data_IF_632122950039
#
_entry.id   IF_632122950039
#
_cell.length_a   1.000
_cell.length_b   1.000
_cell.length_c   1.000
_cell.angle_alpha   90.00
_cell.angle_beta   90.00
_cell.angle_gamma   90.00
#
_symmetry.space_group_name_H-M   'P 1'
#
loop_
_entity.id
_entity.type
_entity.pdbx_description
1 polymer ?
#
# COMPACT_ATOMS: atom_id res chain seq x y z
N UNK A 1 -8.49 -10.86 14.28
CA UNK A 1 -7.50 -10.33 13.39
C UNK A 1 -7.66 -10.91 12.07
N UNK A 2 -7.72 -9.76 11.08
CA UNK A 2 -8.01 -10.25 9.36
C UNK A 2 -6.65 -10.59 9.35
N UNK A 3 -6.69 -10.98 7.80
CA UNK A 3 -5.74 -11.05 7.45
C UNK A 3 -5.52 -10.13 6.16
N UNK A 4 -4.39 -9.58 5.86
CA UNK A 4 -4.10 -8.26 5.47
C UNK A 4 -3.08 -8.49 4.19
N UNK A 5 -3.61 -7.69 3.30
CA UNK A 5 -2.47 -7.81 1.58
C UNK A 5 -1.69 -6.43 1.94
N UNK A 6 -0.30 -6.45 1.85
CA UNK A 6 0.33 -5.60 2.20
C UNK A 6 1.82 -5.50 0.66
N UNK A 7 2.21 -4.35 1.36
CA UNK A 7 3.36 -3.77 0.06
C UNK A 7 3.78 -2.92 0.79
N UNK A 8 5.50 -3.15 0.60
CA UNK A 8 6.95 -2.25 1.00
C UNK A 8 7.33 -1.64 -0.21
N UNK A 9 7.15 -0.28 -0.22
CA UNK A 9 7.61 0.44 -1.61
C UNK A 9 9.21 1.06 -1.02
N UNK A 10 10.20 0.79 -1.61
CA UNK A 10 11.69 0.94 -1.92
C UNK A 10 11.98 2.43 -1.55
N UNK A 11 10.77 3.78 -1.80
CA UNK A 11 11.45 5.04 -1.65
C UNK A 11 10.25 5.62 -0.77
N UNK A 12 10.38 6.53 -0.05
CA UNK A 12 9.60 7.50 0.84
C UNK A 12 8.38 7.88 0.15
N UNK A 13 7.37 7.43 -0.52
CA UNK A 13 6.23 8.35 -0.98
C UNK A 13 5.21 8.92 0.02
N UNK A 14 5.19 10.18 -1.05
CA UNK A 14 4.21 11.03 -0.40
C UNK A 14 2.46 10.63 -0.43
N UNK A 15 1.86 10.63 0.66
CA UNK A 15 0.31 10.62 0.51
C UNK A 15 -0.25 11.12 -0.54
N UNK A 16 0.05 12.00 -1.43
CA UNK A 16 -0.26 12.67 -2.64
C UNK A 16 0.15 11.63 -4.10
N UNK A 17 1.58 11.29 -3.81
CA UNK A 17 1.89 10.31 -4.68
C UNK A 17 1.19 8.75 -4.66
N UNK A 18 0.50 8.32 -3.54
CA UNK A 18 -0.24 7.28 -3.33
C UNK A 18 -1.57 7.41 -3.76
N UNK A 19 -1.94 8.10 -3.81
CA UNK A 19 -3.37 8.73 -4.33
C UNK A 19 -3.09 8.84 -5.67
N UNK A 20 -2.43 9.40 -6.12
CA UNK A 20 -1.95 9.51 -7.73
C UNK A 20 -1.77 8.55 -7.98
N UNK A 21 -0.95 7.47 -7.87
CA UNK A 21 -1.17 5.81 -8.19
C UNK A 21 -2.29 5.21 -8.10
N UNK A 22 -3.15 5.25 -7.57
CA UNK A 22 -4.68 4.87 -7.47
C UNK A 22 -5.39 5.14 -8.30
N UNK A 23 -5.36 6.43 -8.92
CA UNK A 23 -5.59 7.16 -9.84
C UNK A 23 -5.23 6.26 -11.65
N UNK A 24 -4.04 6.68 -11.41
CA UNK A 24 -3.47 6.37 -13.05
C UNK A 24 -3.14 5.39 -13.09
N UNK A 25 -2.44 4.17 -11.68
CA UNK A 25 -2.10 2.50 -12.34
C UNK A 25 -3.24 2.22 -12.23
N UNK A 26 -4.29 2.25 -10.96
CA UNK A 26 -5.37 1.04 -10.49
C UNK A 26 -6.86 2.21 -11.19
N UNK A 27 -6.90 2.88 -11.38
CA UNK A 27 -7.57 3.72 -12.36
C UNK A 27 -8.93 3.66 -11.55
N UNK A 28 -8.66 4.48 -10.25
CA UNK A 28 -10.22 4.78 -9.46
C UNK A 28 -10.30 6.19 -9.48
N UNK A 29 -11.33 6.72 -9.70
CA UNK A 29 -12.33 7.90 -9.65
C UNK A 29 -11.77 9.32 -8.80
N UNK A 30 -11.61 8.83 -7.34
CA UNK A 30 -11.64 9.56 -6.29
C UNK A 30 -11.02 8.55 -5.15
N UNK A 31 -9.85 9.62 -4.78
CA UNK A 31 -9.43 8.78 -4.08
C UNK A 31 -8.49 9.77 -2.60
N UNK A 32 -8.79 10.21 -1.10
CA UNK A 32 -9.19 11.07 -0.26
C UNK A 32 -8.30 10.08 0.67
N UNK A 33 -7.15 11.02 1.01
CA UNK A 33 -5.98 11.27 2.11
C UNK A 33 -6.42 11.37 3.42
N UNK A 34 -6.81 10.74 4.58
CA UNK A 34 -6.96 11.48 5.79
C UNK A 34 -5.65 10.70 7.04
N UNK A 35 -5.56 12.24 7.45
CA UNK A 35 -4.36 12.17 8.20
C UNK A 35 -4.71 11.55 9.68
N UNK A 36 -4.03 10.96 10.29
CA UNK A 36 -4.28 10.39 11.90
C UNK A 36 -3.79 10.48 12.82
N UNK A 37 -3.83 10.31 13.87
CA UNK A 37 -2.97 11.25 15.61
C UNK A 37 -1.49 10.79 14.85
N UNK A 38 -0.59 10.23 14.05
CA UNK A 38 0.33 10.14 13.76
C UNK A 38 0.67 10.71 12.10
N UNK A 39 1.84 11.58 12.39
CA UNK A 39 2.60 12.19 11.40
C UNK A 39 2.63 11.63 10.35
N UNK A 40 3.00 10.19 9.79
CA UNK A 40 3.57 9.13 9.52
C UNK A 40 2.23 8.30 9.22
N UNK A 41 1.35 8.05 9.33
CA UNK A 41 -0.01 7.42 9.31
C UNK A 41 -0.93 7.95 8.37
N UNK A 42 -1.24 7.19 7.79
CA UNK A 42 -2.29 8.08 6.99
C UNK A 42 -3.81 6.59 6.30
N UNK A 43 -4.55 7.40 6.35
CA UNK A 43 -6.04 6.35 5.92
C UNK A 43 -6.28 6.83 4.25
N UNK A 44 -6.51 5.91 3.06
CA UNK A 44 -6.61 6.58 1.83
C UNK A 44 -8.14 5.44 1.94
N UNK A 45 -8.70 6.63 1.56
CA UNK A 45 -10.80 5.97 1.39
C UNK A 45 -10.40 6.00 -0.06
N UNK A 46 -11.08 5.39 -1.02
CA UNK A 46 -11.48 5.27 -2.18
C UNK A 46 -12.55 4.36 -2.76
N UNK A 47 -13.31 4.50 -3.79
CA UNK A 47 -13.99 3.50 -4.33
C UNK A 47 -13.54 2.50 -5.81
N UNK A 48 -13.35 1.71 -5.08
CA UNK A 48 -13.29 0.61 -6.63
C UNK A 48 -13.78 0.91 -7.15
N UNK A 49 -13.29 -0.04 -8.49
CA UNK A 49 -14.08 0.53 -10.16
C UNK A 49 -15.23 -0.17 -10.31
N UNK A 50 -15.96 -1.32 -9.10
CA UNK A 50 -17.04 -1.29 -9.06
C UNK A 50 -18.04 -0.67 -8.02
N UNK A 51 -17.77 0.33 -7.61
CA UNK A 51 -18.21 1.81 -6.41
C UNK A 51 -18.16 1.01 -4.97
N UNK A 52 -17.48 0.12 -5.04
CA UNK A 52 -17.25 -0.37 -3.63
C UNK A 52 -16.34 0.48 -2.60
N UNK A 53 -16.80 0.74 -1.33
CA UNK A 53 -15.98 1.30 -0.83
C UNK A 53 -14.58 0.97 -0.19
N UNK A 54 -13.45 1.73 -0.40
CA UNK A 54 -11.94 0.84 0.12
C UNK A 54 -11.30 1.48 0.91
N UNK A 55 -10.65 0.85 1.44
CA UNK A 55 -9.38 1.59 2.57
C UNK A 55 -8.16 1.03 2.59
N UNK A 56 -7.19 1.66 2.43
CA UNK A 56 -5.70 1.33 2.30
C UNK A 56 -5.16 2.23 3.58
N UNK A 57 -4.18 1.48 4.26
CA UNK A 57 -3.50 2.09 5.46
C UNK A 57 -2.08 1.88 4.76
N UNK A 58 -1.73 3.62 5.27
CA UNK A 58 -0.69 3.80 4.27
C UNK A 58 0.41 4.39 5.69
N UNK A 59 1.68 3.76 5.49
CA UNK A 59 3.07 4.35 6.65
C UNK A 59 3.73 4.70 5.92
N UNK A 60 4.40 6.23 5.93
CA UNK A 60 4.44 6.61 4.79
C UNK A 60 6.07 6.47 5.70
N UNK A 61 6.42 6.54 7.25
CA UNK A 61 7.95 6.39 7.26
C UNK A 61 8.05 4.42 7.96
N UNK A 62 7.69 3.61 7.73
CA UNK A 62 8.19 2.06 7.73
C UNK A 62 10.02 2.62 8.26
N UNK A 63 10.42 2.80 9.06
CA UNK A 63 11.72 2.67 9.20
C UNK A 63 11.85 1.17 9.88
N UNK A 64 11.92 -0.05 8.75
CA UNK A 64 11.77 -1.24 8.76
C UNK A 64 11.26 -1.26 9.85
N UNK A 65 9.92 -1.79 10.23
CA UNK A 65 10.13 -2.97 11.21
C UNK A 65 10.81 -4.11 10.99
N UNK A 66 11.00 -4.60 12.25
CA UNK A 66 11.99 -5.80 12.42
C UNK A 66 12.10 -6.69 11.01
N UNK A 67 10.29 -7.12 10.70
CA UNK A 67 9.78 -8.06 9.79
C UNK A 67 10.45 -7.41 8.31
N UNK A 68 10.91 -5.96 8.07
CA UNK A 68 11.06 -5.47 7.11
C UNK A 68 12.38 -5.40 6.62
N UNK A 69 13.68 -5.38 7.84
CA UNK A 69 14.72 -5.25 7.07
C UNK A 69 15.45 -6.45 5.97
N UNK A 70 14.99 -7.36 6.23
CA UNK A 70 15.27 -8.26 5.56
C UNK A 70 15.08 -7.94 3.26
N UNK A 71 14.14 -6.64 3.49
CA UNK A 71 13.87 -6.22 2.54
C UNK A 71 15.02 -5.19 1.97
N UNK A 72 16.00 -4.72 2.63
CA UNK A 72 16.74 -3.97 2.26
C UNK A 72 16.48 -2.44 1.97
N UNK A 73 15.08 -2.20 2.39
CA UNK A 73 14.88 -0.33 2.22
C UNK A 73 14.87 0.22 3.31
N UNK A 74 15.76 0.86 3.19
CA UNK A 74 16.47 2.27 4.62
C UNK A 74 15.06 3.02 4.72
N UNK A 75 14.18 3.64 4.02
CA UNK A 75 13.33 4.36 3.53
C UNK A 75 12.22 3.71 2.87
N UNK A 76 10.64 3.60 3.45
CA UNK A 76 10.22 2.76 2.69
C UNK A 76 8.47 3.05 3.02
N UNK A 77 7.69 3.05 2.55
CA UNK A 77 6.34 3.44 2.55
C UNK A 77 5.74 2.04 2.72
N UNK A 78 5.07 1.59 3.84
CA UNK A 78 4.19 0.54 4.25
C UNK A 78 2.66 0.76 3.66
N UNK A 79 2.38 -0.36 2.97
CA UNK A 79 0.41 -0.26 2.33
C UNK A 79 -0.10 -1.12 2.92
N UNK A 80 -0.70 -1.37 3.69
CA UNK A 80 -1.88 -2.29 3.82
C UNK A 80 -3.38 -2.21 3.82
N UNK A 81 -4.14 -3.08 3.68
CA UNK A 81 -5.43 -3.10 3.08
C UNK A 81 -5.85 -4.54 3.85
N UNK A 82 -7.03 -4.52 4.37
CA UNK A 82 -7.82 -5.72 4.38
C UNK A 82 -7.96 -6.88 3.68
N UNK A 83 -7.90 -8.11 3.63
CA UNK A 83 -7.45 -9.06 2.44
C UNK A 83 -8.53 -9.43 2.08
N UNK A 84 -9.15 -9.33 0.53
CA UNK A 84 -9.83 -9.50 -0.06
C UNK A 84 -9.75 -9.26 -1.70
N UNK A 85 -10.74 -9.92 -2.66
CA UNK A 85 -10.50 -10.25 -4.09
C UNK A 85 -9.83 -9.07 -4.89
N UNK A 86 -10.17 -7.47 -4.32
CA UNK A 86 -9.80 -6.29 -4.91
C UNK A 86 -8.37 -5.81 -4.00
N UNK A 87 -7.92 -5.91 -3.02
CA UNK A 87 -6.71 -6.10 -2.38
C UNK A 87 -5.67 -6.20 -2.73
N UNK A 88 -5.54 -7.39 -3.53
CA UNK A 88 -4.41 -8.20 -4.10
C UNK A 88 -4.20 -7.18 -5.47
N UNK A 89 -5.36 -7.08 -6.12
CA UNK A 89 -4.97 -5.83 -7.50
C UNK A 89 -4.31 -4.47 -7.01
N UNK A 90 -5.15 -4.19 -6.09
CA UNK A 90 -4.66 -2.55 -5.80
C UNK A 90 -3.30 -2.33 -4.93
N UNK A 91 -2.33 -3.38 -4.40
CA UNK A 91 -1.44 -3.71 -3.76
C UNK A 91 -0.58 -3.73 -4.77
N UNK A 92 -0.49 -5.13 -5.55
CA UNK A 92 0.10 -5.10 -6.97
C UNK A 92 0.51 -3.65 -8.21
N UNK A 93 -1.05 -3.17 -7.94
CA UNK A 93 -0.93 -2.26 -8.90
C UNK A 93 -0.04 -0.88 -8.50
N UNK A 94 0.05 -1.17 -6.81
CA UNK A 94 0.71 0.56 -6.19
C UNK A 94 2.28 -0.17 -6.42
N UNK A 95 2.37 -1.56 -5.98
CA UNK A 95 3.94 -2.13 -5.51
C UNK A 95 4.52 -2.00 -6.93
N UNK A 96 3.89 -2.44 -7.99
CA UNK A 96 4.45 -3.07 -9.86
C UNK A 96 4.85 -1.15 -9.99
N UNK A 97 4.13 -0.38 -9.25
CA UNK A 97 4.36 1.04 -9.90
C UNK A 97 6.03 1.55 -9.49
N UNK A 98 6.85 0.93 -8.92
CA UNK A 98 7.54 1.53 -7.65
C UNK A 98 8.64 0.45 -7.56
N UNK A 99 8.78 -0.88 -8.11
CA UNK A 99 9.80 -1.69 -7.79
C UNK A 99 9.60 -2.25 -6.69
N UNK A 100 8.65 -2.24 -6.10
CA UNK A 100 8.23 -2.81 -4.67
C UNK A 100 7.64 -3.94 -4.45
N UNK A 101 7.86 -4.55 -2.84
CA UNK A 101 7.45 -6.08 -2.81
C UNK A 101 6.03 -6.07 -2.27
N UNK A 102 4.97 -6.88 -2.57
CA UNK A 102 4.10 -7.66 -1.69
C UNK A 102 3.88 -8.90 -1.43
N UNK A 103 3.18 -8.62 -0.56
CA UNK A 103 2.81 -10.09 0.00
C UNK A 103 0.81 -10.61 -0.39
N UNK A 104 0.47 -11.61 -0.10
CA UNK A 104 -0.97 -11.39 0.01
C UNK A 104 -1.49 -12.18 0.91
N UNK A 105 -1.18 -12.10 2.11
CA UNK A 105 -1.49 -11.85 3.56
C UNK A 105 -0.44 -11.98 4.15
N UNK A 106 -0.07 -11.68 6.02
CA UNK A 106 0.46 -11.47 6.39
C UNK A 106 1.51 -12.71 6.66
N UNK A 107 0.89 -14.05 6.75
CA UNK A 107 1.34 -15.78 5.96
C UNK A 107 2.07 -15.90 4.75
N UNK A 108 2.42 -14.96 4.08
CA UNK A 108 2.89 -15.45 2.92
C UNK A 108 3.82 -14.78 2.30
N UNK A 109 5.22 -15.60 1.76
CA UNK A 109 6.46 -15.10 1.61
C UNK A 109 6.38 -13.53 0.60
N UNK A 110 7.52 -12.69 0.65
CA UNK A 110 7.25 -11.28 0.00
C UNK A 110 7.57 -11.32 -1.70
N UNK A 111 6.87 -10.90 -2.13
CA UNK A 111 6.86 -11.24 -3.66
C UNK A 111 7.40 -9.76 -4.28
N UNK A 112 9.18 -9.66 -4.88
CA UNK A 112 9.28 -8.23 -5.48
C UNK A 112 8.21 -8.30 -7.22
N UNK A 113 7.49 -7.44 -7.39
CA UNK A 113 6.88 -6.98 -8.35
C UNK A 113 7.78 -5.59 -8.97
N UNK A 114 8.08 -5.99 -10.62
CA UNK A 114 9.10 -4.96 -11.62
C UNK A 114 8.18 -4.70 -11.90
N UNK A 115 7.94 -3.34 -12.52
CA UNK A 115 7.36 -2.67 -13.03
C UNK A 115 7.30 -3.22 -14.56
#
# INVERSE_FOLDING_TARGET
>A
MGLETQAVLPTHLSVQDICSRLRTGYGVADATARATRTSDYWIVDFEDRDGEPRVLDAFLNSYASEDYQELGAAESTLLSMEFGPTSEAVIAALAGGADGWMRKHDGEPWLRLRP
#
